data_IF_894742744346
#
_entry.id   IF_894742744346
#
_cell.length_a   1.000
_cell.length_b   1.000
_cell.length_c   1.000
_cell.angle_alpha   90.00
_cell.angle_beta   90.00
_cell.angle_gamma   90.00
#
_symmetry.space_group_name_H-M   'P 1'
#
loop_
_entity.id
_entity.type
_entity.pdbx_description
1 polymer ?
#
# COMPACT_ATOMS: atom_id res chain seq x y z
N UNK A 1 -37.28 -6.31 42.90
CA UNK A 1 -36.27 -7.20 41.29
C UNK A 1 -36.70 -6.40 39.95
N UNK A 2 -35.99 -5.68 39.52
CA UNK A 2 -36.67 -4.98 38.03
C UNK A 2 -35.98 -4.44 37.50
N UNK A 3 -34.60 -3.10 37.65
CA UNK A 3 -33.95 -2.03 37.18
C UNK A 3 -32.55 -2.13 37.22
N UNK A 4 -31.66 -3.38 37.91
CA UNK A 4 -30.78 -3.83 37.67
C UNK A 4 -29.86 -4.35 35.92
N UNK A 5 -31.15 -5.10 35.74
CA UNK A 5 -30.92 -5.88 34.82
C UNK A 5 -31.21 -5.10 32.85
N UNK A 6 -31.46 -3.68 32.90
CA UNK A 6 -31.36 -2.73 32.00
C UNK A 6 -29.88 -2.17 31.56
N UNK A 7 -28.83 -2.01 32.84
CA UNK A 7 -28.28 -1.63 32.15
C UNK A 7 -27.01 -2.23 31.90
N UNK A 8 -27.25 -3.55 31.64
CA UNK A 8 -25.78 -4.85 30.91
C UNK A 8 -26.69 -5.14 29.85
N UNK A 9 -27.49 -4.18 29.01
CA UNK A 9 -27.69 -4.67 27.60
C UNK A 9 -26.90 -3.34 26.28
N UNK A 10 -26.29 -2.19 27.50
CA UNK A 10 -26.17 -1.14 26.65
C UNK A 10 -24.40 -1.01 26.21
N UNK A 11 -23.29 -2.14 26.50
CA UNK A 11 -22.08 -2.18 26.25
C UNK A 11 -21.65 -2.76 25.44
N UNK A 12 -22.52 -3.28 24.06
CA UNK A 12 -22.10 -4.19 23.05
C UNK A 12 -21.92 -3.27 21.86
N UNK A 13 -22.34 -2.21 21.63
CA UNK A 13 -22.30 -1.64 20.45
C UNK A 13 -20.63 -0.64 20.43
N UNK A 14 -19.51 -1.17 20.75
CA UNK A 14 -18.54 -0.81 20.52
C UNK A 14 -17.85 -0.95 19.05
N UNK A 15 -18.29 0.01 18.53
CA UNK A 15 -17.31 0.28 16.99
C UNK A 15 -16.31 -0.11 16.42
N UNK A 16 -17.22 -1.27 15.26
CA UNK A 16 -16.56 -1.49 14.00
C UNK A 16 -16.12 -0.51 13.28
N UNK A 17 -15.65 0.76 13.72
CA UNK A 17 -15.12 1.75 13.13
C UNK A 17 -13.93 1.01 12.45
N UNK A 18 -13.89 0.46 11.36
CA UNK A 18 -13.15 -0.26 10.42
C UNK A 18 -12.28 1.64 9.80
N UNK A 19 -11.59 1.49 10.12
CA UNK A 19 -10.52 2.76 9.89
C UNK A 19 -9.97 2.10 8.75
N UNK A 20 -10.68 2.25 7.47
CA UNK A 20 -10.45 2.63 6.33
C UNK A 20 -9.51 3.50 6.02
N UNK A 21 -8.08 3.29 6.50
CA UNK A 21 -6.63 3.85 5.97
C UNK A 21 -6.61 3.73 4.93
N UNK A 22 -7.22 4.64 4.35
CA UNK A 22 -7.04 4.53 2.15
C UNK A 22 -5.79 4.88 2.17
N UNK A 23 -4.37 3.76 2.00
CA UNK A 23 -3.20 4.12 1.99
C UNK A 23 -3.20 4.88 0.67
N UNK A 24 -2.68 5.80 0.55
CA UNK A 24 -2.35 6.70 -0.62
C UNK A 24 -1.29 6.42 -1.13
N UNK A 25 0.14 5.52 -0.83
CA UNK A 25 0.81 4.83 -1.77
C UNK A 25 0.92 3.70 -1.93
N UNK A 26 1.02 2.93 -3.13
CA UNK A 26 1.25 1.65 -3.52
C UNK A 26 2.62 1.64 -3.94
N UNK A 27 3.54 0.51 -2.99
CA UNK A 27 4.87 0.23 -3.46
C UNK A 27 4.86 -1.02 -4.52
N UNK A 28 5.10 -0.39 -5.74
CA UNK A 28 5.49 -1.28 -6.80
C UNK A 28 7.61 -1.57 -7.06
N UNK A 29 7.37 -2.86 -6.83
CA UNK A 29 8.14 -3.46 -7.17
C UNK A 29 8.82 -4.95 -7.98
N UNK A 30 10.08 -4.53 -8.90
CA UNK A 30 10.61 -5.27 -9.68
C UNK A 30 12.04 -5.85 -9.86
N UNK A 31 11.47 -7.45 -9.47
CA UNK A 31 12.95 -8.42 -9.17
C UNK A 31 13.66 -8.34 -10.44
N UNK A 32 14.89 -8.34 -10.34
CA UNK A 32 15.98 -8.83 -11.30
C UNK A 32 16.20 -7.79 -12.29
N UNK A 33 15.41 -6.64 -12.11
CA UNK A 33 15.57 -5.84 -13.10
C UNK A 33 16.26 -4.30 -12.81
N UNK A 34 17.20 -3.67 -13.73
CA UNK A 34 17.01 -2.32 -13.44
C UNK A 34 16.42 -1.51 -13.44
N UNK A 35 15.56 -1.15 -14.27
CA UNK A 35 14.58 -0.27 -15.11
C UNK A 35 13.26 -1.01 -14.55
N UNK A 36 12.47 0.40 -14.98
CA UNK A 36 10.83 0.01 -14.55
C UNK A 36 10.55 -0.19 -15.70
N UNK A 37 9.69 -1.58 -16.22
CA UNK A 37 9.20 -1.55 -17.22
C UNK A 37 8.04 -0.79 -18.09
N UNK A 38 7.87 -0.38 -19.12
CA UNK A 38 7.36 0.84 -19.75
C UNK A 38 5.30 0.05 -19.88
N UNK A 39 6.07 -1.45 -20.18
CA UNK A 39 4.22 -2.42 -19.98
C UNK A 39 4.42 -3.31 -18.81
N UNK A 40 4.46 -2.93 -17.84
CA UNK A 40 4.92 -4.03 -16.63
C UNK A 40 3.36 -3.71 -15.84
N UNK A 41 2.66 -4.87 -16.23
CA UNK A 41 1.36 -4.94 -15.04
C UNK A 41 1.75 -4.43 -14.24
N UNK A 42 0.90 -3.18 -13.01
CA UNK A 42 1.24 -2.77 -11.88
C UNK A 42 0.76 -3.48 -11.18
N UNK A 43 -0.21 -3.76 -10.95
CA UNK A 43 -1.13 -5.27 -10.37
C UNK A 43 -0.39 -6.52 -9.49
N UNK A 44 0.55 -7.00 -10.98
CA UNK A 44 1.44 -8.14 -10.35
C UNK A 44 2.78 -7.54 -9.78
N UNK A 45 3.33 -6.59 -9.57
CA UNK A 45 3.98 -6.24 -8.79
C UNK A 45 4.10 -5.55 -7.66
N UNK A 46 2.90 -5.06 -6.79
CA UNK A 46 2.61 -4.82 -5.85
C UNK A 46 3.24 -5.48 -4.68
N UNK A 47 4.13 -4.52 -3.76
CA UNK A 47 4.62 -5.37 -2.63
C UNK A 47 4.39 -4.54 -1.84
N UNK A 48 3.25 -3.54 -1.83
CA UNK A 48 3.13 -3.38 0.05
C UNK A 48 2.23 -2.00 -0.72
N UNK A 49 1.25 -1.83 0.39
CA UNK A 49 0.60 -0.17 0.68
C UNK A 49 1.24 0.59 1.91
N UNK A 50 1.21 2.21 2.31
CA UNK A 50 1.87 2.57 2.70
C UNK A 50 0.71 3.84 2.99
N UNK A 51 1.00 4.82 4.20
CA UNK A 51 0.33 5.95 4.42
C UNK A 51 1.01 7.22 3.60
N UNK A 52 2.94 6.94 3.70
CA UNK A 52 3.30 8.12 3.21
C UNK A 52 4.33 7.53 2.09
N UNK A 53 4.70 8.69 1.27
CA UNK A 53 5.71 8.34 0.12
C UNK A 53 7.08 7.92 0.70
N UNK A 54 7.75 8.66 1.72
CA UNK A 54 8.60 8.06 2.68
C UNK A 54 8.64 6.97 2.96
N UNK A 55 7.52 5.91 4.00
CA UNK A 55 7.65 4.65 4.33
C UNK A 55 7.61 3.75 2.68
N UNK A 56 6.79 4.25 1.77
CA UNK A 56 6.90 3.45 0.33
C UNK A 56 8.67 2.92 -0.04
N UNK A 57 8.78 4.43 -0.27
CA UNK A 57 10.34 4.82 -0.97
C UNK A 57 11.08 3.83 0.10
N UNK A 58 11.27 4.18 1.38
CA UNK A 58 12.51 3.49 2.27
C UNK A 58 12.02 1.82 2.26
N UNK A 59 11.29 1.58 2.19
CA UNK A 59 10.75 -0.29 2.03
C UNK A 59 11.15 -0.47 0.74
N UNK A 60 10.75 -0.04 -0.33
CA UNK A 60 11.59 -0.15 -2.34
C UNK A 60 13.53 -0.47 -1.76
N UNK A 61 13.55 0.80 -1.66
CA UNK A 61 15.28 0.32 -1.08
C UNK A 61 15.47 -0.30 -0.43
N UNK A 62 15.34 -0.39 0.53
CA UNK A 62 15.06 -2.25 1.45
C UNK A 62 15.20 -3.05 0.72
N UNK A 63 13.98 -3.66 -0.27
CA UNK A 63 13.86 -4.37 -1.33
C UNK A 63 14.93 -4.63 -2.64
N UNK A 64 15.32 -3.87 -2.78
CA UNK A 64 16.52 -3.37 -3.79
C UNK A 64 17.46 -3.77 -3.23
N UNK A 65 17.94 -3.17 -2.10
CA UNK A 65 19.38 -4.02 -1.23
C UNK A 65 19.19 -5.60 -1.01
N UNK A 66 18.48 -5.89 -0.36
CA UNK A 66 17.74 -7.19 -0.01
C UNK A 66 17.94 -8.13 -1.11
N UNK A 67 17.87 -8.02 -2.46
CA UNK A 67 17.68 -8.80 -3.15
C UNK A 67 19.01 -9.69 -3.83
N UNK A 68 18.70 -11.06 -3.66
CA UNK A 68 19.32 -11.96 -3.71
C UNK A 68 20.11 -11.48 -5.28
N UNK A 69 19.76 -11.30 -6.38
CA UNK A 69 20.27 -10.69 -7.36
C UNK A 69 21.43 -9.88 -7.13
N UNK A 70 21.59 -8.76 -6.34
CA UNK A 70 22.03 -7.21 -5.70
C UNK A 70 21.09 -6.39 -7.06
N UNK A 71 20.14 -6.61 -7.88
CA UNK A 71 19.47 -6.00 -8.91
C UNK A 71 17.82 -6.19 -8.80
N UNK A 72 17.60 -4.52 -8.83
CA UNK A 72 16.06 -4.34 -8.34
C UNK A 72 15.38 -2.82 -8.40
N UNK A 73 14.05 -2.69 -9.12
CA UNK A 73 13.62 -1.55 -9.04
C UNK A 73 12.31 -1.59 -8.24
N UNK A 74 11.80 0.10 -7.87
CA UNK A 74 11.01 0.13 -7.41
C UNK A 74 10.35 1.62 -8.14
N UNK A 75 9.14 1.92 -7.47
CA UNK A 75 8.63 2.78 -7.42
C UNK A 75 7.20 2.74 -6.89
N UNK A 76 6.88 4.35 -6.52
CA UNK A 76 5.83 4.32 -5.48
C UNK A 76 4.53 5.09 -5.99
N UNK A 77 3.37 4.83 -6.45
CA UNK A 77 2.43 5.26 -6.99
C UNK A 77 1.42 5.54 -6.06
N UNK A 78 1.41 7.07 -6.62
CA UNK A 78 0.16 7.88 -5.46
C UNK A 78 -1.36 7.41 -6.16
N UNK A 79 -2.57 7.68 -4.93
CA UNK A 79 -3.66 7.18 -5.01
C UNK A 79 -4.07 6.45 -5.96
N UNK A 80 -3.36 4.93 -6.24
CA UNK A 80 -3.85 4.03 -7.07
C UNK A 80 -4.68 3.45 -6.75
N UNK A 81 -6.06 3.21 -8.38
CA UNK A 81 -7.27 2.51 -8.09
C UNK A 81 -7.20 1.67 -9.11
N UNK A 82 -8.02 0.75 -8.72
CA UNK A 82 -8.27 -0.36 -10.13
C UNK A 82 -9.01 0.38 -10.92
N UNK A 83 -8.57 -0.71 -12.12
CA UNK A 83 -9.55 0.03 -13.44
C UNK A 83 -9.86 -1.16 -13.95
N UNK A 84 -10.97 -1.57 -15.03
CA UNK A 84 -11.43 -2.52 -15.87
C UNK A 84 -10.13 -3.10 -16.21
N UNK A 85 -10.32 -4.55 -15.81
CA UNK A 85 -9.56 -5.40 -16.82
C UNK A 85 -7.74 -5.91 -16.14
N UNK A 86 -8.21 -5.62 -14.45
CA UNK A 86 -6.98 -5.53 -13.40
C UNK A 86 -5.95 -5.28 -13.62
N UNK A 87 -6.11 -3.62 -14.23
CA UNK A 87 -5.05 -3.13 -14.18
C UNK A 87 -5.11 -2.07 -12.78
N UNK A 88 -4.08 -1.34 -13.01
CA UNK A 88 -4.35 -0.10 -11.75
C UNK A 88 -3.82 1.54 -12.64
N UNK A 89 -4.13 2.39 -12.27
CA UNK A 89 -3.97 3.22 -12.92
C UNK A 89 -3.51 4.75 -11.28
N UNK A 90 -2.71 5.39 -11.40
CA UNK A 90 -2.33 6.12 -9.97
C UNK A 90 -1.90 7.49 -10.63
N UNK A 91 -2.23 8.11 -9.88
CA UNK A 91 -1.82 9.67 -10.15
C UNK A 91 -0.53 10.20 -10.36
N UNK A 92 0.38 10.13 -9.74
CA UNK A 92 1.72 10.20 -9.90
C UNK A 92 2.02 9.10 -9.33
N UNK A 93 3.48 8.70 -10.01
CA UNK A 93 4.87 7.73 -9.95
C UNK A 93 6.00 8.77 -8.85
N UNK A 94 6.47 8.12 -8.20
CA UNK A 94 7.99 8.35 -7.71
C UNK A 94 9.00 7.19 -7.23
N UNK A 95 9.81 7.71 -7.61
CA UNK A 95 10.82 6.15 -7.60
C UNK A 95 12.41 7.45 -6.04
N UNK A 96 12.11 8.22 -5.88
CA UNK A 96 12.71 8.83 -4.72
C UNK A 96 12.52 10.08 -4.08
N UNK A 97 12.90 10.68 -2.87
CA UNK A 97 12.50 11.38 -2.21
C UNK A 97 12.43 12.57 -2.72
N UNK A 98 11.37 13.50 -2.82
CA UNK A 98 11.78 15.41 -3.62
C UNK A 98 12.00 15.43 -2.26
N UNK A 99 13.19 15.98 -2.24
CA UNK A 99 13.80 17.29 -1.46
C UNK A 99 13.67 18.77 -1.35
#
# INVERSE_FOLDING_TARGET
>A
MGFIRIFLLGLFVSSLTACTQNPEWTLFYYADTKDIPHEAKLSEHISGYYATSKHCLLKGAGMAKLSESGIGSYQCGHLCVAIEGKALSCEKFIDKLEL
#
